data_IF_193848879009
#
_entry.id   IF_193848879009
#
_cell.length_a   1.000
_cell.length_b   1.000
_cell.length_c   1.000
_cell.angle_alpha   90.00
_cell.angle_beta   90.00
_cell.angle_gamma   90.00
#
_symmetry.space_group_name_H-M   'P 1'
#
loop_
_entity.id
_entity.type
_entity.pdbx_description
1 polymer ?
#
# COMPACT_ATOMS: atom_id res chain seq x y z
N UNK A 1 1.73 16.70 -0.40
CA UNK A 1 0.23 17.22 -0.68
C UNK A 1 -0.42 16.74 0.92
N UNK A 2 -0.47 17.65 2.12
CA UNK A 2 -1.59 17.29 3.00
C UNK A 2 -2.58 17.19 2.48
N UNK A 3 -3.40 15.89 2.85
CA UNK A 3 -5.04 15.96 3.06
C UNK A 3 -5.90 15.44 4.07
N UNK A 4 -6.83 16.12 4.49
CA UNK A 4 -7.13 16.33 5.74
C UNK A 4 -8.11 14.96 5.72
N UNK A 5 -8.31 14.73 7.63
CA UNK A 5 -8.88 13.61 7.42
C UNK A 5 -10.73 13.83 7.35
N UNK A 6 -11.22 13.47 6.89
CA UNK A 6 -12.96 14.03 7.29
C UNK A 6 -13.24 13.01 8.51
N UNK A 7 -14.52 13.67 9.16
CA UNK A 7 -15.68 13.64 10.05
C UNK A 7 -15.83 11.97 10.45
N UNK A 8 -15.57 11.32 9.36
CA UNK A 8 -15.63 9.98 9.38
C UNK A 8 -14.73 9.20 9.47
N UNK A 9 -13.24 9.77 9.37
CA UNK A 9 -12.15 8.82 9.29
C UNK A 9 -11.44 8.74 7.75
N UNK A 10 -12.22 9.58 6.61
CA UNK A 10 -11.49 8.88 5.24
C UNK A 10 -10.57 9.91 4.77
N UNK A 11 -9.67 9.10 4.51
CA UNK A 11 -8.65 10.43 3.93
C UNK A 11 -8.79 10.25 2.13
N UNK A 12 -8.84 11.66 1.36
CA UNK A 12 -8.98 11.24 -0.28
C UNK A 12 -7.18 10.98 -0.39
N UNK A 13 -6.89 10.09 -1.43
CA UNK A 13 -6.04 9.32 -1.85
C UNK A 13 -6.08 10.71 -3.25
N UNK A 14 -5.40 11.16 -3.67
CA UNK A 14 -4.45 12.41 -4.49
C UNK A 14 -4.85 11.71 -6.19
N UNK A 15 -5.12 11.90 -7.04
CA UNK A 15 -5.22 11.33 -8.14
C UNK A 15 -3.59 10.99 -8.63
N UNK A 16 -2.52 11.31 -8.41
CA UNK A 16 -1.12 10.81 -8.91
C UNK A 16 -0.82 9.78 -7.85
N UNK A 17 -1.36 9.71 -6.54
CA UNK A 17 -1.26 8.64 -6.19
C UNK A 17 -1.84 7.24 -6.65
N UNK A 18 -3.14 7.43 -6.36
CA UNK A 18 -4.07 6.80 -7.70
C UNK A 18 -3.50 5.87 -8.72
N UNK A 19 -2.51 6.96 -9.28
CA UNK A 19 -2.46 6.12 -10.94
C UNK A 19 -1.19 5.63 -10.57
N UNK A 20 -0.38 5.86 -9.40
CA UNK A 20 0.66 5.50 -9.51
C UNK A 20 0.61 3.84 -8.99
N UNK A 21 -0.48 3.89 -8.05
CA UNK A 21 -0.56 2.93 -7.39
C UNK A 21 -1.91 1.57 -8.00
N UNK A 22 -2.60 2.28 -9.15
CA UNK A 22 -3.38 1.60 -10.18
C UNK A 22 -4.87 1.24 -8.63
N UNK A 23 -5.46 2.11 -7.94
CA UNK A 23 -6.12 1.55 -7.14
C UNK A 23 -7.50 2.74 -8.02
N UNK A 24 -8.41 1.69 -8.30
CA UNK A 24 -10.02 2.25 -8.74
C UNK A 24 -10.71 2.33 -7.96
N UNK A 25 -11.75 3.04 -8.05
CA UNK A 25 -12.93 3.07 -6.73
C UNK A 25 -13.67 1.99 -7.22
N UNK A 26 -13.61 1.03 -5.55
CA UNK A 26 -14.28 -0.52 -5.43
C UNK A 26 -12.85 -1.37 -5.33
N UNK A 27 -11.40 -0.71 -5.30
CA UNK A 27 -10.05 -0.77 -5.02
C UNK A 27 -9.86 -1.33 -3.35
N UNK A 28 -9.70 -2.65 -3.15
CA UNK A 28 -9.22 -2.60 -1.64
C UNK A 28 -7.53 -2.27 -1.53
N UNK A 29 -7.38 -2.03 -0.24
CA UNK A 29 -5.87 -1.04 -0.24
C UNK A 29 -6.14 -1.99 1.40
N UNK A 30 -4.82 -2.12 1.99
CA UNK A 30 -3.91 -2.50 2.97
C UNK A 30 -3.49 -1.83 3.72
N UNK A 31 -3.02 -1.63 4.91
CA UNK A 31 -2.44 -0.60 5.65
C UNK A 31 -1.53 -1.08 6.97
N UNK A 32 -0.51 -1.12 6.28
CA UNK A 32 0.28 -1.67 7.58
C UNK A 32 1.15 -0.40 8.10
N UNK A 33 2.30 -0.62 9.11
CA UNK A 33 3.03 0.01 9.75
C UNK A 33 4.41 -0.41 9.65
N UNK A 34 5.22 0.10 8.88
CA UNK A 34 6.83 -0.21 9.01
C UNK A 34 7.61 0.18 9.81
N UNK A 35 8.87 -0.42 10.31
CA UNK A 35 9.62 -0.13 11.34
C UNK A 35 9.99 0.77 12.07
N UNK A 36 10.12 1.97 10.57
CA UNK A 36 10.05 3.28 11.14
C UNK A 36 9.23 4.36 11.31
N UNK A 37 8.22 3.79 11.56
CA UNK A 37 6.77 3.90 12.05
C UNK A 37 5.88 4.68 11.12
N UNK A 38 6.49 4.90 9.60
CA UNK A 38 5.71 5.26 8.43
C UNK A 38 4.32 3.96 8.10
N UNK A 39 3.29 4.62 7.79
CA UNK A 39 2.25 4.19 7.43
C UNK A 39 2.16 3.93 5.63
N UNK A 40 2.32 2.48 5.19
CA UNK A 40 2.72 2.06 4.14
C UNK A 40 1.11 1.61 3.57
N UNK A 41 0.53 1.76 2.66
CA UNK A 41 -0.30 1.68 1.51
C UNK A 41 0.06 0.43 0.75
N UNK A 42 -0.39 -0.43 0.90
CA UNK A 42 -0.55 -1.59 -0.60
C UNK A 42 -1.79 -1.68 -0.81
N UNK A 43 -1.97 -1.76 -1.99
CA UNK A 43 -3.09 -2.47 -2.80
C UNK A 43 -3.18 -4.19 -2.49
N UNK A 44 -4.46 -4.42 -2.27
CA UNK A 44 -4.56 -6.28 -1.11
C UNK A 44 -5.85 -6.91 -2.16
N UNK A 45 -6.40 -6.23 -3.53
CA UNK A 45 -6.83 -6.74 -4.45
C UNK A 45 -6.50 -7.34 -5.56
N UNK A 46 -5.02 -7.15 -6.28
CA UNK A 46 -3.86 -8.25 -6.80
C UNK A 46 -3.80 -9.10 -5.43
N UNK A 47 -3.82 -10.26 -5.60
CA UNK A 47 -2.64 -11.26 -5.23
C UNK A 47 -1.10 -10.81 -6.42
N UNK A 48 -0.37 -10.20 -5.67
CA UNK A 48 1.28 -10.24 -6.30
C UNK A 48 1.20 -11.29 -6.81
N UNK A 49 1.42 -11.25 -8.36
CA UNK A 49 2.17 -12.35 -8.94
C UNK A 49 3.65 -12.60 -8.14
N UNK A 50 3.84 -14.18 -7.87
CA UNK A 50 4.64 -14.38 -7.06
C UNK A 50 5.60 -14.10 -7.97
N UNK A 51 6.95 -13.68 -7.23
CA UNK A 51 8.09 -12.64 -7.94
C UNK A 51 9.05 -14.24 -8.29
N UNK A 52 9.54 -14.38 -9.09
CA UNK A 52 10.48 -14.93 -9.29
C UNK A 52 12.03 -15.29 -8.48
N UNK A 53 11.41 -13.87 -8.00
CA UNK A 53 12.81 -13.97 -6.91
C UNK A 53 11.96 -14.24 -5.22
N UNK A 54 10.97 -14.60 -5.48
CA UNK A 54 10.37 -14.63 -3.68
C UNK A 54 11.34 -15.91 -3.32
N UNK A 55 10.94 -16.72 -4.12
CA UNK A 55 12.51 -18.36 -4.10
C UNK A 55 13.79 -18.08 -3.40
N UNK A 56 13.82 -17.04 -3.95
CA UNK A 56 15.40 -16.40 -3.81
C UNK A 56 15.87 -15.42 -2.74
N UNK A 57 14.76 -15.23 -1.95
CA UNK A 57 15.29 -14.48 -0.68
C UNK A 57 15.94 -15.40 0.49
N UNK A 58 16.51 -15.26 0.45
CA UNK A 58 16.98 -16.19 2.13
C UNK A 58 16.69 -14.68 2.92
N UNK A 59 16.64 -15.66 3.61
CA UNK A 59 16.68 -14.77 5.10
C UNK A 59 18.22 -13.93 5.06
N UNK A 60 18.05 -13.33 5.54
CA UNK A 60 19.54 -12.60 6.00
C UNK A 60 19.33 -11.77 7.56
N UNK A 61 19.94 -12.68 8.13
CA UNK A 61 20.56 -12.59 9.39
C UNK A 61 19.70 -12.94 10.81
N UNK A 62 19.88 -13.64 12.17
CA UNK A 62 19.70 -13.49 13.28
C UNK A 62 19.64 -12.01 13.97
#
# INVERSE_FOLDING_TARGET
MATTVTAKGQVTIPKPVRDLLGIVPGSQVDFHRAADGSVVLTRADKKRPASRFEKLRGHAGK
#
